data_IF_848108547403
#
_entry.id   IF_848108547403
#
_cell.length_a   1.000
_cell.length_b   1.000
_cell.length_c   1.000
_cell.angle_alpha   90.00
_cell.angle_beta   90.00
_cell.angle_gamma   90.00
#
_symmetry.space_group_name_H-M   'P 1'
#
loop_
_entity.id
_entity.type
_entity.pdbx_description
1 polymer ?
#
# COMPACT_ATOMS: atom_id res chain seq x y z
N UNK A 1 -10.08 0.50 14.71
CA UNK A 1 -10.20 0.83 16.34
C UNK A 1 -10.79 2.16 16.64
N UNK A 2 -11.68 2.20 17.43
CA UNK A 2 -12.18 3.77 17.85
C UNK A 2 -11.59 4.37 18.79
N UNK A 3 -11.15 5.24 18.64
CA UNK A 3 -10.62 6.29 19.97
C UNK A 3 -10.88 7.75 20.27
N UNK A 4 -11.38 8.26 21.34
CA UNK A 4 -12.33 9.40 21.46
C UNK A 4 -11.12 10.49 21.79
N UNK A 5 -11.46 11.41 20.74
CA UNK A 5 -10.47 12.82 20.88
C UNK A 5 -9.56 12.97 22.59
N UNK A 6 -10.45 13.19 23.49
CA UNK A 6 -10.07 13.17 25.10
C UNK A 6 -8.83 11.87 25.15
N UNK A 7 -8.85 10.48 24.96
CA UNK A 7 -7.99 9.57 25.00
C UNK A 7 -6.53 9.78 23.95
N UNK A 8 -6.99 9.65 22.83
CA UNK A 8 -5.93 9.99 22.04
C UNK A 8 -5.26 11.31 22.28
N UNK A 9 -5.58 12.49 23.27
CA UNK A 9 -4.72 13.55 23.69
C UNK A 9 -3.82 12.90 24.84
N UNK A 10 -4.08 12.37 25.69
CA UNK A 10 -3.89 11.79 26.88
C UNK A 10 -2.55 10.85 26.68
N UNK A 11 -2.33 9.75 25.44
CA UNK A 11 -1.92 9.04 25.22
C UNK A 11 -1.39 9.07 23.98
N UNK A 12 -1.23 9.97 22.73
CA UNK A 12 -0.60 9.92 22.01
C UNK A 12 0.34 9.52 21.18
N UNK A 13 1.56 9.07 21.69
CA UNK A 13 2.60 8.39 21.36
C UNK A 13 2.32 7.08 21.50
N UNK A 14 1.22 6.06 22.62
CA UNK A 14 1.25 5.17 22.34
C UNK A 14 -0.05 4.58 20.83
N UNK A 15 -0.77 5.60 20.41
CA UNK A 15 -1.83 5.48 19.42
C UNK A 15 -0.54 5.65 18.40
N UNK A 16 0.31 6.42 18.22
CA UNK A 16 1.00 6.75 16.97
C UNK A 16 1.57 5.75 16.45
N UNK A 17 2.34 5.07 17.71
CA UNK A 17 3.06 3.79 17.63
C UNK A 17 2.39 2.34 17.00
N UNK A 18 1.44 2.25 17.15
CA UNK A 18 0.10 1.94 17.13
C UNK A 18 0.28 1.71 15.96
N UNK A 19 -0.36 3.04 15.26
CA UNK A 19 -1.10 3.48 13.82
C UNK A 19 0.76 3.25 12.89
N UNK A 20 1.41 3.38 13.36
CA UNK A 20 2.78 3.15 12.76
C UNK A 20 3.12 1.32 12.71
N UNK A 21 2.87 1.12 13.46
CA UNK A 21 2.52 -0.80 13.20
C UNK A 21 1.81 -1.25 12.41
N UNK A 22 0.74 -0.58 11.52
CA UNK A 22 0.08 -0.56 10.89
C UNK A 22 -1.19 -1.00 11.38
N UNK A 23 -1.60 -0.68 12.48
CA UNK A 23 -3.22 -0.54 12.91
C UNK A 23 -3.66 0.56 12.52
N UNK A 24 -4.98 0.99 12.37
CA UNK A 24 -5.48 2.20 11.96
C UNK A 24 -6.43 2.53 13.03
N UNK A 25 -6.57 3.56 13.59
CA UNK A 25 -7.33 4.78 14.87
C UNK A 25 -8.08 5.03 13.79
N UNK A 26 -9.35 4.99 14.30
CA UNK A 26 -10.17 6.34 13.98
C UNK A 26 -10.61 6.76 15.16
N UNK A 27 -10.78 8.18 15.04
CA UNK A 27 -10.86 9.50 16.39
C UNK A 27 -11.81 9.75 16.39
N UNK A 28 -12.40 9.97 17.55
CA UNK A 28 -14.29 10.20 17.77
C UNK A 28 -14.25 11.93 18.25
N UNK A 29 -15.09 12.54 17.67
CA UNK A 29 -15.91 13.39 18.77
C UNK A 29 -17.23 13.77 18.67
N UNK A 30 -17.24 13.49 19.97
CA UNK A 30 -19.15 13.46 19.94
C UNK A 30 -19.52 12.42 19.83
N UNK A 31 -19.20 10.98 19.45
CA UNK A 31 -19.46 9.76 19.51
C UNK A 31 -19.81 9.70 17.71
N UNK A 32 -18.99 11.07 16.71
CA UNK A 32 -18.93 10.74 15.70
C UNK A 32 -17.63 10.96 15.27
N UNK A 33 -17.02 9.80 13.99
CA UNK A 33 -15.60 9.64 13.41
C UNK A 33 -15.17 10.60 13.25
N UNK A 34 -14.40 11.44 13.32
CA UNK A 34 -13.43 13.27 12.61
C UNK A 34 -12.25 12.78 11.98
N UNK A 35 -11.62 12.05 12.19
CA UNK A 35 -9.87 11.61 11.27
C UNK A 35 -10.31 10.25 11.89
N UNK A 36 -8.70 9.55 10.75
CA UNK A 36 -8.19 8.52 11.17
C UNK A 36 -7.16 8.95 11.00
N UNK A 37 -6.12 8.16 11.98
CA UNK A 37 -4.65 8.21 11.88
C UNK A 37 -4.28 6.52 11.49
N UNK A 38 -3.66 6.80 10.45
CA UNK A 38 -2.24 5.66 9.84
C UNK A 38 -1.19 6.24 10.13
N UNK A 39 -0.18 4.60 10.14
CA UNK A 39 0.87 4.86 10.21
C UNK A 39 1.37 5.43 8.68
N UNK A 40 2.73 6.19 8.67
CA UNK A 40 3.16 6.49 7.71
C UNK A 40 4.37 5.12 7.20
N UNK A 41 3.55 4.28 5.60
CA UNK A 41 4.60 3.71 5.36
C UNK A 41 6.46 3.93 5.34
N UNK A 42 6.52 2.85 5.43
CA UNK A 42 8.78 3.00 5.46
C UNK A 42 8.90 3.79 3.96
N UNK A 43 9.83 4.74 4.08
CA UNK A 43 10.39 5.24 2.86
C UNK A 43 11.16 4.55 1.90
N UNK A 44 11.28 3.61 2.04
CA UNK A 44 12.05 2.28 1.45
C UNK A 44 10.93 1.88 0.39
N UNK A 45 10.49 2.72 -0.04
CA UNK A 45 9.72 2.69 -1.43
C UNK A 45 10.80 2.06 -3.06
N UNK A 46 10.81 0.71 -2.41
CA UNK A 46 11.37 -0.38 -3.64
C UNK A 46 10.15 -0.09 -4.84
N UNK A 47 10.46 -0.69 -5.66
CA UNK A 47 9.66 -0.45 -7.00
C UNK A 47 8.38 0.89 -7.64
N UNK A 48 7.04 0.27 -7.45
CA UNK A 48 6.77 1.05 -8.00
C UNK A 48 6.10 2.73 -7.06
N UNK A 49 6.25 2.15 -5.71
CA UNK A 49 6.06 3.67 -5.00
C UNK A 49 7.25 4.75 -5.29
N UNK A 50 8.62 4.41 -5.51
CA UNK A 50 9.89 5.08 -6.01
C UNK A 50 9.07 6.03 -7.17
N UNK A 51 8.75 5.01 -7.77
CA UNK A 51 7.94 5.84 -9.34
C UNK A 51 7.07 6.78 -8.99
N UNK A 52 6.08 7.00 -8.45
CA UNK A 52 5.23 7.39 -8.19
C UNK A 52 5.86 9.26 -7.20
N UNK A 53 6.90 8.41 -6.09
CA UNK A 53 7.12 9.63 -5.79
C UNK A 53 8.09 10.64 -5.98
N UNK A 54 8.83 10.55 -7.20
CA UNK A 54 9.52 10.81 -7.89
C UNK A 54 8.71 11.52 -8.88
N UNK A 55 7.40 11.32 -9.34
CA UNK A 55 6.31 11.54 -10.48
C UNK A 55 6.62 11.28 -11.45
N UNK A 56 7.47 10.03 -11.41
CA UNK A 56 7.49 9.01 -13.13
C UNK A 56 6.45 8.31 -13.34
N UNK A 57 5.76 7.80 -12.36
CA UNK A 57 4.45 7.55 -12.43
C UNK A 57 2.91 7.85 -11.76
N UNK A 58 2.12 7.69 -12.58
CA UNK A 58 0.61 7.80 -12.40
C UNK A 58 -0.24 6.97 -12.27
N UNK A 59 -1.12 6.58 -10.46
CA UNK A 59 -1.76 5.37 -11.12
C UNK A 59 -3.44 6.23 -10.80
N UNK A 60 -4.02 5.97 -12.10
CA UNK A 60 -5.26 6.84 -12.26
C UNK A 60 -6.82 5.81 -11.54
N UNK A 61 -6.38 4.66 -11.20
CA UNK A 61 -7.14 3.47 -10.69
C UNK A 61 -7.69 2.23 -11.90
N UNK A 62 -8.14 1.35 -11.27
CA UNK A 62 -8.78 0.74 -12.18
C UNK A 62 -7.86 -0.34 -12.83
N UNK A 63 -7.96 -1.89 -13.45
CA UNK A 63 -7.08 -2.91 -13.94
C UNK A 63 -6.17 -1.98 -15.05
N UNK A 64 -4.98 -2.23 -14.91
CA UNK A 64 -4.41 -1.75 -16.46
C UNK A 64 -4.51 -2.17 -17.37
N UNK A 65 -4.87 -1.97 -18.81
CA UNK A 65 -5.19 -2.29 -19.97
C UNK A 65 -4.02 -3.23 -20.38
N UNK A 66 -2.76 -2.74 -19.83
CA UNK A 66 -1.42 -3.66 -20.44
C UNK A 66 -0.85 -3.18 -21.82
N UNK A 67 0.32 -3.43 -21.41
CA UNK A 67 1.15 -2.52 -22.80
C UNK A 67 0.62 -3.24 -24.04
N UNK A 68 0.42 -2.47 -25.07
CA UNK A 68 0.46 -2.59 -26.51
C UNK A 68 2.03 -3.58 -26.78
N UNK A 69 2.03 -4.97 -26.43
CA UNK A 69 3.42 -5.36 -26.53
C UNK A 69 2.60 -6.59 -27.90
N UNK A 70 2.94 -6.63 -28.71
CA UNK A 70 3.39 -7.70 -29.94
C UNK A 70 3.93 -8.95 -29.47
N UNK A 71 3.62 -9.99 -29.16
CA UNK A 71 4.99 -10.70 -29.06
C UNK A 71 5.71 -11.20 -29.90
N UNK A 72 6.40 -11.21 -30.63
CA UNK A 72 6.87 -11.96 -31.31
C UNK A 72 6.80 -13.79 -31.52
N UNK A 73 6.19 -14.24 -32.36
CA UNK A 73 6.35 -15.33 -32.48
C UNK A 73 8.02 -16.20 -32.58
N UNK A 74 8.10 -16.78 -31.16
CA UNK A 74 9.49 -17.42 -31.40
C UNK A 74 9.99 -17.61 -30.05
N UNK A 75 10.73 -18.31 -29.63
CA UNK A 75 11.09 -18.83 -28.32
C UNK A 75 10.55 -20.25 -27.34
N UNK A 76 10.88 -20.35 -26.57
CA UNK A 76 10.93 -21.28 -25.75
C UNK A 76 9.40 -21.29 -24.77
N UNK A 77 8.57 -21.97 -24.90
CA UNK A 77 7.37 -21.59 -24.13
C UNK A 77 7.16 -21.85 -22.63
N UNK A 78 6.86 -20.67 -22.50
CA UNK A 78 6.57 -20.26 -20.80
C UNK A 78 6.92 -21.94 -20.13
N UNK A 79 5.71 -22.68 -20.72
CA UNK A 79 5.29 -24.06 -20.05
C UNK A 79 6.20 -24.63 -20.09
N UNK A 80 6.99 -25.01 -20.74
CA UNK A 80 9.18 -25.74 -20.96
C UNK A 80 9.99 -25.22 -19.34
N UNK A 81 9.71 -23.65 -19.28
CA UNK A 81 10.88 -23.12 -18.66
C UNK A 81 9.91 -23.45 -16.67
N UNK A 82 8.90 -23.44 -16.80
CA UNK A 82 7.71 -23.98 -15.42
C UNK A 82 8.17 -25.38 -15.03
N UNK A 83 8.34 -26.43 -16.34
CA UNK A 83 8.81 -27.83 -16.31
C UNK A 83 10.04 -27.75 -15.72
N UNK A 84 11.09 -27.01 -15.95
CA UNK A 84 12.61 -27.49 -16.01
C UNK A 84 12.75 -26.76 -14.12
N UNK A 85 11.82 -25.86 -14.01
CA UNK A 85 11.99 -25.09 -12.39
C UNK A 85 11.34 -26.44 -11.89
N UNK A 86 10.96 -27.34 -11.61
CA UNK A 86 9.73 -28.52 -10.69
C UNK A 86 10.52 -29.76 -11.07
N UNK A 87 11.80 -29.44 -11.43
CA UNK A 87 12.72 -30.77 -11.06
C UNK A 87 13.96 -30.44 -10.74
#
# INVERSE_FOLDING_TARGET
MEVSMREFKSHLSQYVLLAQAGQPIELTSHRKVVARLIGVPPTDSTGVARLLAAGVASWQGGKPEGAALALQAGGKPMSALVLEDRG
#
